data_IF_649277519119
#
_entry.id   IF_649277519119
#
_cell.length_a   1.000
_cell.length_b   1.000
_cell.length_c   1.000
_cell.angle_alpha   90.00
_cell.angle_beta   90.00
_cell.angle_gamma   90.00
#
_symmetry.space_group_name_H-M   'P 1'
#
loop_
_entity.id
_entity.type
_entity.pdbx_description
1 polymer ?
#
# COMPACT_ATOMS: atom_id res chain seq x y z
N UNK A 1 -1.38 -18.73 -21.65
CA UNK A 1 -2.00 -19.33 -20.88
C UNK A 1 -2.84 -19.33 -19.91
N UNK A 2 -3.83 -19.31 -19.73
CA UNK A 2 -4.58 -18.97 -18.41
C UNK A 2 -5.15 -20.43 -18.19
N UNK A 3 -4.19 -20.69 -16.86
CA UNK A 3 -4.38 -22.26 -16.34
C UNK A 3 -5.58 -22.35 -15.58
N UNK A 4 -6.45 -22.53 -16.60
CA UNK A 4 -7.83 -23.36 -15.78
C UNK A 4 -7.92 -23.87 -15.47
N UNK A 5 -6.62 -24.82 -14.61
CA UNK A 5 -7.10 -25.71 -13.91
C UNK A 5 -8.03 -26.04 -12.70
N UNK A 6 -8.64 -26.49 -12.60
CA UNK A 6 -9.82 -26.29 -11.12
C UNK A 6 -9.24 -26.84 -9.88
N UNK A 7 -7.33 -27.11 -9.62
CA UNK A 7 -6.88 -27.17 -8.59
C UNK A 7 -5.92 -26.66 -8.68
N UNK A 8 -5.53 -25.48 -9.61
CA UNK A 8 -4.27 -24.55 -8.83
C UNK A 8 -4.47 -23.78 -8.31
N UNK A 9 -3.75 -23.91 -6.86
CA UNK A 9 -3.26 -23.11 -5.82
C UNK A 9 -2.23 -22.22 -6.07
N UNK A 10 -2.67 -20.82 -5.93
CA UNK A 10 -1.48 -19.61 -6.17
C UNK A 10 -0.83 -19.83 -5.28
N UNK A 11 -0.75 -20.56 -3.75
CA UNK A 11 0.14 -20.48 -2.52
C UNK A 11 1.41 -21.41 -3.37
N UNK A 12 1.35 -21.98 -4.30
CA UNK A 12 2.29 -23.38 -5.05
C UNK A 12 3.62 -22.12 -5.95
N UNK A 13 3.09 -21.02 -6.23
CA UNK A 13 4.08 -20.01 -6.95
C UNK A 13 5.35 -19.34 -5.99
N UNK A 14 4.64 -19.07 -4.33
CA UNK A 14 5.25 -18.34 -3.72
C UNK A 14 6.47 -19.31 -2.92
N UNK A 15 7.79 -19.14 -3.79
CA UNK A 15 8.84 -19.84 -3.06
C UNK A 15 9.07 -19.80 -0.87
N UNK A 16 8.92 -18.46 -0.66
CA UNK A 16 9.18 -18.31 0.87
C UNK A 16 8.17 -17.44 1.41
N UNK A 17 6.98 -17.57 2.50
CA UNK A 17 6.33 -16.89 2.90
C UNK A 17 7.03 -15.77 3.90
N UNK A 18 7.24 -14.69 4.05
CA UNK A 18 7.79 -13.23 4.45
C UNK A 18 6.84 -12.90 6.03
N UNK A 19 5.51 -13.04 5.29
CA UNK A 19 4.32 -12.44 6.55
C UNK A 19 3.23 -13.65 6.42
N UNK A 20 3.14 -14.31 7.45
CA UNK A 20 2.03 -14.92 7.38
C UNK A 20 0.43 -14.31 7.58
N UNK A 21 -0.50 -14.73 7.56
CA UNK A 21 -1.48 -14.32 7.51
C UNK A 21 -2.43 -13.67 8.97
N UNK A 22 -1.29 -15.34 10.10
CA UNK A 22 -1.56 -14.61 11.51
C UNK A 22 -1.07 -13.26 12.22
N UNK A 23 0.67 -13.73 11.25
CA UNK A 23 1.00 -12.29 11.90
C UNK A 23 0.71 -10.76 11.57
N UNK A 24 -0.16 -10.96 10.03
CA UNK A 24 -1.11 -9.75 9.65
C UNK A 24 -1.88 -9.56 10.48
N UNK A 25 -2.84 -10.06 10.98
CA UNK A 25 -4.23 -10.21 11.67
C UNK A 25 -3.74 -9.38 12.95
N UNK A 26 -2.44 -9.84 13.92
CA UNK A 26 -1.95 -9.56 14.93
C UNK A 26 -0.97 -8.11 14.58
N UNK A 27 -0.97 -7.67 13.33
CA UNK A 27 -0.37 -6.66 13.33
C UNK A 27 -1.44 -5.36 13.28
N UNK A 28 -2.40 -5.65 12.29
CA UNK A 28 -3.43 -4.67 11.99
C UNK A 28 -4.29 -4.24 13.66
N UNK A 29 -4.14 -5.23 14.80
CA UNK A 29 -4.70 -4.80 15.80
C UNK A 29 -3.84 -3.68 16.59
N UNK A 30 -2.30 -4.18 16.88
CA UNK A 30 -1.43 -2.98 17.28
C UNK A 30 -1.85 -1.45 16.41
N UNK A 31 -1.30 -1.97 15.01
CA UNK A 31 -1.25 -0.41 14.07
C UNK A 31 -2.73 0.42 14.71
N UNK A 32 -3.65 -0.18 14.41
CA UNK A 32 -5.78 0.21 14.69
C UNK A 32 -5.73 0.85 15.95
N UNK A 33 -4.47 -0.10 17.01
CA UNK A 33 -4.40 0.81 18.55
C UNK A 33 -3.20 2.38 17.89
N UNK A 34 -2.09 2.26 17.83
CA UNK A 34 -1.26 2.78 17.37
C UNK A 34 -2.06 4.31 16.70
N UNK A 35 -3.17 4.01 15.66
CA UNK A 35 -3.88 4.88 15.00
C UNK A 35 -4.69 5.46 15.61
N UNK A 36 -5.69 5.18 16.68
CA UNK A 36 -6.75 5.19 17.49
C UNK A 36 -5.88 6.60 18.33
N UNK A 37 -4.50 6.02 18.88
CA UNK A 37 -4.59 7.20 20.36
C UNK A 37 -3.78 8.13 19.48
N UNK A 38 -3.70 8.10 18.01
CA UNK A 38 -2.79 9.41 17.54
C UNK A 38 -3.78 10.22 16.89
N UNK A 39 -4.71 9.75 16.89
CA UNK A 39 -6.22 10.77 16.10
C UNK A 39 -7.56 10.59 17.52
N UNK A 40 -7.13 10.35 18.44
CA UNK A 40 -8.56 10.68 19.55
C UNK A 40 -9.15 11.91 19.49
N UNK A 41 -10.61 11.52 19.25
CA UNK A 41 -11.78 12.32 19.34
C UNK A 41 -11.27 13.63 18.13
N UNK A 42 -10.51 12.68 16.66
CA UNK A 42 -10.34 13.85 15.86
C UNK A 42 -11.44 13.36 14.81
N UNK A 43 -11.83 13.81 13.51
CA UNK A 43 -12.34 13.66 12.51
C UNK A 43 -11.29 13.57 11.73
N UNK A 44 -10.89 11.88 10.99
CA UNK A 44 -10.32 11.89 9.97
C UNK A 44 -10.25 11.61 8.60
N UNK A 45 -9.70 12.53 7.61
CA UNK A 45 -9.70 11.88 6.16
C UNK A 45 -8.72 10.97 5.72
N UNK A 46 -9.32 9.67 5.70
CA UNK A 46 -8.45 8.17 5.63
C UNK A 46 -8.31 8.06 3.80
N UNK A 47 -6.97 8.38 3.24
CA UNK A 47 -7.21 8.23 1.60
C UNK A 47 -6.19 6.81 1.29
N UNK A 48 -6.74 6.25 0.68
CA UNK A 48 -6.39 4.71 0.29
C UNK A 48 -5.60 4.79 -1.10
N UNK A 49 -4.64 4.89 -1.39
CA UNK A 49 -3.71 4.56 -2.64
C UNK A 49 -4.15 2.82 -2.95
N UNK A 50 -5.03 2.56 -4.09
CA UNK A 50 -5.68 1.57 -4.53
C UNK A 50 -4.71 1.36 -5.89
N UNK A 51 -4.28 -0.01 -6.29
CA UNK A 51 -5.29 -0.93 -6.26
C UNK A 51 -4.20 -2.28 -4.93
N UNK A 52 -3.15 -1.97 -5.02
CA UNK A 52 -1.93 -2.57 -3.58
C UNK A 52 -2.84 -2.89 -2.35
N UNK A 53 -3.18 -2.14 -1.58
CA UNK A 53 -3.77 -0.96 -0.66
C UNK A 53 -4.91 -1.98 0.02
N UNK A 54 -5.82 -2.54 -1.10
CA UNK A 54 -7.02 -2.29 -0.99
C UNK A 54 -7.53 -3.45 0.24
N UNK A 55 -7.03 -4.30 0.28
CA UNK A 55 -7.11 -5.29 1.05
C UNK A 55 -6.46 -5.06 2.68
N UNK A 56 -5.43 -4.56 2.85
CA UNK A 56 -4.89 -3.87 3.64
C UNK A 56 -5.59 -2.77 4.64
N UNK A 57 -6.35 -1.50 3.75
CA UNK A 57 -7.08 -0.47 3.77
C UNK A 57 -8.38 -1.87 4.28
N UNK A 58 -9.08 -2.35 3.61
CA UNK A 58 -10.51 -2.74 4.23
C UNK A 58 -10.11 -3.75 5.92
N UNK A 59 -9.39 -4.02 5.88
CA UNK A 59 -9.27 -4.89 7.62
C UNK A 59 -8.16 -4.10 7.98
N UNK A 60 -7.77 -2.89 8.02
CA UNK A 60 -7.24 -1.64 9.22
C UNK A 60 -8.47 -0.88 9.32
N UNK A 61 -9.45 -0.23 8.47
CA UNK A 61 -10.22 0.20 9.04
C UNK A 61 -11.17 0.02 9.80
N UNK A 62 -11.67 -1.55 9.67
CA UNK A 62 -12.15 -2.09 10.71
C UNK A 62 -11.46 -2.24 12.08
N UNK A 63 -10.84 -2.20 12.67
CA UNK A 63 -9.76 -1.79 13.79
C UNK A 63 -9.95 -0.37 14.44
N UNK A 64 -10.13 0.71 13.73
CA UNK A 64 -10.40 1.80 13.72
C UNK A 64 -11.27 2.20 14.53
N UNK A 65 -11.72 3.11 15.73
CA UNK A 65 -12.37 3.80 16.49
C UNK A 65 -12.50 4.84 16.38
N UNK A 66 -12.69 5.73 15.42
CA UNK A 66 -12.39 7.28 15.09
C UNK A 66 -13.44 7.44 14.15
N UNK A 67 -13.74 8.94 14.10
CA UNK A 67 -14.99 9.32 13.43
C UNK A 67 -13.46 9.79 11.80
N UNK A 68 -13.95 9.04 11.04
CA UNK A 68 -13.39 8.88 10.04
C UNK A 68 -14.48 9.35 8.25
N UNK A 69 -14.00 9.69 7.11
CA UNK A 69 -14.00 9.50 5.87
C UNK A 69 -13.43 8.90 5.76
N UNK A 70 -13.63 8.17 4.34
CA UNK A 70 -12.98 7.29 3.20
C UNK A 70 -12.81 7.73 1.93
N UNK A 71 -11.56 8.25 1.48
CA UNK A 71 -11.69 8.37 -0.27
C UNK A 71 -10.48 7.70 -0.78
N UNK A 72 -10.47 7.18 -2.17
CA UNK A 72 -9.99 6.28 -2.51
C UNK A 72 -9.01 7.11 -3.65
N UNK A 73 -7.84 6.61 -3.99
CA UNK A 73 -6.71 7.54 -5.58
C UNK A 73 -6.57 6.46 -5.68
N UNK A 74 -5.88 6.61 -7.06
CA UNK A 74 -4.97 5.65 -8.25
C UNK A 74 -3.78 6.17 -8.32
N UNK A 75 -2.49 5.83 -8.31
CA UNK A 75 -1.55 6.19 -9.10
C UNK A 75 -1.43 5.76 -10.29
N UNK A 76 -0.83 6.01 -11.05
CA UNK A 76 -0.22 5.42 -12.43
C UNK A 76 1.56 5.92 -12.26
N UNK A 77 2.64 5.15 -12.87
CA UNK A 77 3.50 5.02 -12.95
C UNK A 77 3.55 5.59 -14.41
N UNK A 78 3.89 6.73 -14.88
CA UNK A 78 4.39 7.07 -16.15
C UNK A 78 5.55 7.03 -16.32
N UNK A 79 6.20 6.03 -17.65
CA UNK A 79 7.03 6.25 -18.44
C UNK A 79 7.44 7.38 -19.11
N UNK A 80 8.20 8.32 -18.76
CA UNK A 80 8.43 9.55 -19.66
C UNK A 80 9.17 9.01 -20.64
N UNK A 81 9.13 9.04 -21.76
CA UNK A 81 9.50 8.10 -23.13
C UNK A 81 10.80 8.97 -23.04
N UNK A 82 11.54 10.00 -22.59
CA UNK A 82 12.46 10.73 -22.73
C UNK A 82 13.41 10.60 -21.59
N UNK A 83 13.26 9.74 -20.47
CA UNK A 83 13.67 10.00 -19.01
C UNK A 83 13.31 8.41 -18.56
N UNK A 84 14.36 7.66 -18.02
CA UNK A 84 14.60 6.49 -17.31
C UNK A 84 13.65 6.99 -16.01
N UNK A 85 12.86 7.64 -15.80
CA UNK A 85 12.00 8.43 -14.32
C UNK A 85 10.74 8.39 -14.61
N UNK A 86 10.64 7.52 -13.94
CA UNK A 86 8.30 7.50 -13.84
C UNK A 86 8.14 8.61 -12.68
N UNK A 87 7.40 8.94 -13.26
CA UNK A 87 6.60 10.41 -12.43
C UNK A 87 5.23 9.68 -11.98
N UNK A 88 5.23 9.41 -10.66
CA UNK A 88 3.28 8.79 -10.45
C UNK A 88 3.35 10.47 -10.54
N UNK A 89 1.63 9.86 -10.98
CA UNK A 89 0.44 11.14 -11.23
C UNK A 89 -0.94 10.42 -10.25
N UNK A 90 -1.55 10.91 -9.79
CA UNK A 90 -2.74 10.88 -9.30
C UNK A 90 -3.76 10.93 -10.68
N UNK A 91 -4.45 9.80 -10.87
CA UNK A 91 -5.65 9.77 -12.24
C UNK A 91 -7.00 9.99 -11.39
N UNK A 92 -7.14 9.71 -10.26
CA UNK A 92 -8.47 10.35 -9.59
C UNK A 92 -8.92 11.29 -8.95
N UNK A 93 -9.94 12.31 -8.92
CA UNK A 93 -9.76 13.15 -8.29
C UNK A 93 -10.51 13.19 -6.90
N UNK A 94 -9.68 13.61 -5.39
CA UNK A 94 -10.25 13.08 -4.32
C UNK A 94 -11.32 14.13 -4.04
N UNK A 95 -12.45 13.29 -3.44
CA UNK A 95 -14.01 13.94 -3.18
C UNK A 95 -14.29 15.22 -2.47
N UNK A 96 -13.13 14.29 -1.23
CA UNK A 96 -13.36 14.93 0.50
C UNK A 96 -11.89 16.29 0.07
N UNK A 97 -12.87 16.77 0.87
CA UNK A 97 -11.97 18.58 1.00
C UNK A 97 -11.07 18.22 2.04
N UNK A 98 -10.14 18.72 1.73
CA UNK A 98 -8.62 18.31 3.47
C UNK A 98 -8.64 19.22 3.63
N UNK A 99 -9.32 20.48 3.61
CA UNK A 99 -8.78 21.73 4.61
C UNK A 99 -9.23 21.67 5.79
N UNK A 100 -7.85 21.62 6.54
CA UNK A 100 -8.18 21.62 7.70
C UNK A 100 -8.98 20.50 8.79
N UNK A 101 -8.67 19.56 7.93
CA UNK A 101 -8.82 18.26 8.44
C UNK A 101 -7.24 17.45 8.76
N UNK A 102 -7.85 16.71 10.18
CA UNK A 102 -6.21 15.19 9.66
C UNK A 102 -6.53 14.38 9.04
N UNK A 103 -5.32 14.19 8.16
CA UNK A 103 -5.36 13.05 7.14
C UNK A 103 -4.23 12.39 7.00
N UNK A 104 -4.84 10.78 7.22
CA UNK A 104 -4.46 9.44 6.91
C UNK A 104 -4.35 8.94 5.65
N UNK A 105 -2.60 8.72 5.39
CA UNK A 105 -2.56 8.08 3.92
C UNK A 105 -2.49 6.47 4.13
N UNK A 106 -3.10 6.01 3.43
CA UNK A 106 -2.69 4.28 3.33
C UNK A 106 -2.15 3.65 2.04
N UNK A 107 -0.99 3.06 2.02
CA UNK A 107 -0.57 2.25 0.91
C UNK A 107 -0.02 1.29 1.21
N UNK A 108 0.58 0.54 0.34
CA UNK A 108 0.30 -1.35 0.57
C UNK A 108 2.19 -1.45 0.90
N UNK A 109 2.61 -0.17 0.18
CA UNK A 109 4.55 -0.47 0.24
C UNK A 109 5.24 1.00 0.18
N UNK A 110 5.89 0.52 1.22
CA UNK A 110 7.25 1.87 1.00
C UNK A 110 8.40 1.62 0.50
N UNK A 111 8.36 1.88 -1.04
CA UNK A 111 9.52 0.93 -1.40
C UNK A 111 10.52 2.29 -1.69
N UNK A 112 10.50 2.86 -2.57
CA UNK A 112 11.77 3.81 -3.00
C UNK A 112 11.43 5.49 -2.35
N UNK A 113 9.95 5.71 -2.04
CA UNK A 113 9.77 6.70 -0.98
C UNK A 113 9.03 7.75 -1.94
N UNK A 114 9.14 7.41 -3.66
CA UNK A 114 8.95 8.41 -4.59
C UNK A 114 7.06 8.88 -4.45
N UNK A 115 6.27 7.41 -4.47
CA UNK A 115 4.95 7.58 -4.79
C UNK A 115 4.11 8.18 -3.25
N UNK A 116 4.72 7.71 -2.15
CA UNK A 116 4.46 8.71 -0.77
C UNK A 116 4.80 10.19 -0.96
N UNK A 117 6.04 10.77 -1.36
CA UNK A 117 6.64 11.65 -1.16
C UNK A 117 6.27 12.91 -2.27
N UNK A 118 5.38 12.23 -3.84
CA UNK A 118 4.87 13.19 -4.24
C UNK A 118 3.28 13.02 -3.82
N UNK A 119 2.91 12.40 -3.50
CA UNK A 119 1.19 12.40 -3.10
C UNK A 119 1.21 13.08 -1.43
N UNK A 120 2.15 13.00 -0.52
CA UNK A 120 1.91 14.33 0.86
C UNK A 120 2.75 15.42 0.14
N UNK A 121 3.18 15.82 -0.82
CA UNK A 121 3.63 16.84 -1.76
C UNK A 121 2.05 17.63 -1.67
N UNK A 122 1.52 16.88 -2.75
CA UNK A 122 0.49 17.35 -3.16
C UNK A 122 -0.48 17.56 -2.38
N UNK A 123 -0.92 16.42 -1.51
CA UNK A 123 -1.90 17.15 -0.25
C UNK A 123 -1.69 17.86 0.61
N UNK A 124 -0.12 18.55 0.97
CA UNK A 124 -0.01 19.82 1.65
C UNK A 124 -0.31 20.71 1.05
N UNK A 125 -0.26 20.47 -0.08
CA UNK A 125 -1.08 22.10 -0.95
C UNK A 125 -2.63 22.01 -0.83
N UNK A 126 -3.05 21.13 0.09
CA UNK A 126 -4.20 21.46 0.40
C UNK A 126 -4.95 21.86 1.87
N UNK A 127 -3.99 22.33 2.28
CA UNK A 127 -4.07 22.98 3.96
C UNK A 127 -4.60 21.83 4.68
N UNK A 128 -4.49 20.63 4.46
CA UNK A 128 -4.80 19.43 5.98
C UNK A 128 -3.88 20.43 7.43
N UNK A 129 -5.03 19.99 8.79
CA UNK A 129 -4.65 20.01 9.80
C UNK A 129 -2.86 19.90 9.97
N UNK A 130 -3.43 18.28 9.69
CA UNK A 130 -2.23 17.47 9.95
C UNK A 130 -2.03 15.88 8.73
N UNK A 131 -0.95 15.55 8.32
CA UNK A 131 -1.16 14.59 7.46
C UNK A 131 0.11 13.63 8.03
N UNK A 132 -0.44 12.52 8.20
CA UNK A 132 0.29 11.39 8.34
C UNK A 132 0.02 9.94 7.26
N UNK A 133 1.42 9.22 7.65
CA UNK A 133 1.20 7.76 6.30
C UNK A 133 1.09 6.71 7.11
N UNK A 134 0.45 5.70 6.37
CA UNK A 134 0.56 4.10 6.92
C UNK A 134 0.98 3.36 5.54
N UNK A 135 1.73 2.38 5.94
CA UNK A 135 1.88 1.45 5.14
C UNK A 135 1.96 0.39 5.51
N UNK A 136 1.82 -0.67 5.08
CA UNK A 136 1.72 -2.12 5.61
C UNK A 136 3.32 -3.04 5.69
N UNK A 137 3.86 -2.55 4.21
CA UNK A 137 5.20 -2.82 3.94
C UNK A 137 6.28 -1.93 3.94
N UNK A 138 7.72 -1.44 4.72
CA UNK A 138 9.20 -0.57 4.55
C UNK A 138 9.67 -1.43 4.05
N UNK A 139 10.45 -1.25 2.52
CA UNK A 139 11.83 -1.69 2.18
C UNK A 139 12.87 -0.51 2.57
N UNK A 140 13.22 -0.64 3.63
CA UNK A 140 14.59 0.58 3.89
C UNK A 140 15.70 0.44 2.77
N UNK A 141 15.46 -0.38 2.16
CA UNK A 141 17.42 -0.98 1.10
C UNK A 141 16.90 -0.08 -0.16
N UNK A 142 16.09 -0.09 -0.50
CA UNK A 142 15.34 0.81 -1.64
C UNK A 142 15.62 2.06 -1.72
N UNK A 143 14.99 2.54 -0.69
CA UNK A 143 14.56 3.86 -0.56
C UNK A 143 15.85 5.09 -1.59
N UNK A 144 15.00 5.91 -2.68
CA UNK A 144 16.00 6.75 -3.05
C UNK A 144 15.44 8.25 -2.75
N UNK A 145 14.57 8.40 -2.06
CA UNK A 145 13.66 9.70 -1.31
C UNK A 145 13.90 9.59 0.09
N UNK A 146 14.45 10.17 0.51
CA UNK A 146 14.19 10.28 1.98
C UNK A 146 13.04 10.90 2.58
N UNK A 147 12.38 9.90 2.89
CA UNK A 147 10.86 9.73 3.37
C UNK A 147 10.91 8.24 4.53
N UNK A 148 10.26 8.48 5.43
CA UNK A 148 9.73 7.59 6.43
C UNK A 148 8.05 7.75 6.30
N UNK A 149 7.26 6.57 6.26
CA UNK A 149 5.98 6.38 6.99
C UNK A 149 5.90 6.41 8.32
N UNK A 150 4.64 7.62 9.16
CA UNK A 150 4.45 7.51 10.35
C UNK A 150 3.75 6.10 11.13
N UNK A 151 3.05 5.00 10.40
CA UNK A 151 2.66 3.83 11.01
C UNK A 151 3.72 3.06 9.97
N UNK A 152 3.95 2.16 10.46
CA UNK A 152 4.77 0.74 9.91
C UNK A 152 3.89 -0.59 10.36
N UNK A 153 3.54 -1.35 8.92
CA UNK A 153 3.14 -2.68 9.71
C UNK A 153 4.20 -3.75 9.83
N UNK A 154 5.12 -3.89 8.71
CA UNK A 154 6.35 -4.70 8.70
C UNK A 154 7.75 -4.17 7.98
N UNK A 155 9.04 -4.08 8.79
CA UNK A 155 10.02 -3.99 7.50
C UNK A 155 10.27 -5.18 7.08
N UNK A 156 10.67 -5.39 5.81
CA UNK A 156 10.99 -6.56 4.87
C UNK A 156 12.38 -6.33 4.27
N UNK A 157 13.35 -7.06 3.74
CA UNK A 157 14.12 -7.26 2.85
C UNK A 157 13.74 -6.63 1.48
N UNK A 158 14.71 -6.10 0.82
CA UNK A 158 14.32 -6.01 -0.84
C UNK A 158 14.35 -7.44 -1.79
N UNK A 159 13.18 -8.09 -1.44
CA UNK A 159 12.83 -9.31 -1.92
C UNK A 159 11.49 -8.71 -3.14
N UNK A 160 10.93 -9.47 -4.01
CA UNK A 160 10.54 -9.25 -4.85
C UNK A 160 8.84 -9.66 -4.36
N UNK A 161 7.98 -9.27 -3.66
CA UNK A 161 6.69 -9.57 -2.83
C UNK A 161 5.53 -9.81 -3.57
N UNK A 162 4.33 -10.43 -3.41
CA UNK A 162 3.40 -10.64 -3.32
C UNK A 162 1.94 -10.99 -2.25
N UNK A 163 0.46 -10.85 -2.30
CA UNK A 163 0.22 -11.41 -1.91
C UNK A 163 -0.62 -9.95 -0.73
N UNK A 164 -1.72 -10.31 -0.54
CA UNK A 164 -2.34 -9.38 0.83
C UNK A 164 -3.01 -7.98 0.06
N UNK A 165 -3.02 -7.74 -1.17
CA UNK A 165 -3.36 -6.81 -2.26
C UNK A 165 -2.14 -6.55 -2.83
N UNK A 166 -0.97 -6.28 -2.54
CA UNK A 166 0.06 -7.09 -3.86
C UNK A 166 0.33 -7.95 -5.03
N UNK A 167 0.26 -7.49 -6.32
CA UNK A 167 0.30 -8.25 -7.26
C UNK A 167 1.60 -8.21 -7.89
N UNK A 168 1.99 -9.12 -9.15
CA UNK A 168 2.38 -9.29 -10.18
C UNK A 168 1.62 -9.84 -11.48
N UNK A 169 1.44 -8.68 -12.49
CA UNK A 169 0.79 -8.55 -13.51
C UNK A 169 -0.16 -8.93 -13.23
N UNK A 170 -1.19 -8.28 -12.08
CA UNK A 170 -2.47 -7.94 -11.69
C UNK A 170 -3.01 -9.29 -10.57
N UNK A 171 -2.05 -10.33 -10.59
CA UNK A 171 -2.37 -12.13 -10.37
C UNK A 171 -2.11 -11.63 -8.69
N UNK A 172 -2.26 -12.60 -7.87
CA UNK A 172 -1.61 -12.34 -6.30
C UNK A 172 -2.03 -11.91 -5.51
N UNK A 173 -2.82 -10.92 -5.29
CA UNK A 173 -3.55 -9.86 -4.96
C UNK A 173 -4.33 -10.75 -4.02
N UNK A 174 -5.23 -11.60 -3.73
CA UNK A 174 -5.88 -12.59 -2.96
C UNK A 174 -5.84 -13.72 -1.88
N UNK A 175 -3.91 -13.78 -1.88
CA UNK A 175 -3.00 -14.63 -1.25
C UNK A 175 -3.11 -13.88 0.32
N UNK A 176 -3.97 -14.68 1.44
CA UNK A 176 -4.23 -14.38 2.62
C UNK A 176 -2.58 -13.84 3.40
N UNK A 177 -1.15 -14.19 2.47
CA UNK A 177 0.26 -13.85 3.25
C UNK A 177 0.84 -12.97 2.30
N UNK A 178 2.30 -12.67 2.83
CA UNK A 178 3.04 -12.38 1.57
C UNK A 178 4.05 -12.92 1.40
N UNK A 179 3.88 -12.73 0.14
CA UNK A 179 5.53 -13.76 -0.23
C UNK A 179 6.35 -13.28 -1.17
N UNK A 180 7.73 -14.24 -0.84
CA UNK A 180 8.41 -14.30 -2.34
C UNK A 180 7.86 -14.97 -3.41
N UNK A 181 7.86 -14.49 -4.74
CA UNK A 181 7.57 -15.23 -5.68
C UNK A 181 8.40 -15.87 -6.55
N UNK A 182 8.04 -17.16 -6.68
CA UNK A 182 9.23 -17.59 -7.23
C UNK A 182 10.01 -16.91 -8.29
N UNK A 183 11.55 -17.23 -8.69
CA UNK A 183 12.56 -16.42 -9.75
C UNK A 183 11.57 -16.52 -11.38
N UNK A 184 11.75 -17.86 -11.36
CA UNK A 184 10.97 -18.18 -12.77
C UNK A 184 9.89 -18.05 -13.21
N UNK A 185 9.08 -17.52 -11.97
CA UNK A 185 7.54 -16.50 -12.57
C UNK A 185 7.83 -15.01 -12.41
N UNK A 186 9.05 -14.34 -12.06
CA UNK A 186 8.92 -12.90 -12.22
C UNK A 186 9.38 -12.18 -13.58
N UNK A 187 9.03 -12.99 -14.23
CA UNK A 187 9.32 -12.55 -16.00
C UNK A 187 7.89 -12.15 -16.21
N UNK A 188 7.25 -10.99 -16.58
CA UNK A 188 6.28 -10.28 -17.07
C UNK A 188 5.76 -11.44 -18.44
N UNK A 189 4.40 -11.74 -18.13
CA UNK A 189 3.78 -12.54 -19.43
C UNK A 189 4.01 -11.64 -20.73
N UNK A 190 4.63 -12.58 -22.30
CA UNK A 190 3.86 -11.90 -23.05
C UNK A 190 3.46 -10.68 -23.33
N UNK A 191 2.24 -10.87 -23.10
CA UNK A 191 0.51 -10.26 -22.98
C UNK A 191 0.35 -9.06 -21.89
N UNK A 192 1.60 -8.53 -21.15
CA UNK A 192 1.27 -7.29 -20.32
C UNK A 192 1.72 -5.82 -21.35
#
# INVERSE_FOLDING_TARGET
>A
MQNNDPTYNPLEDIDQIIVTEAAIQARLIELGKEINEAYEERDVAVIAIINGAIIFVADLIRQLNISMKLDCIRIANYRDDDKSIQKPEIIDKIRLDLKGLDVLIIDDILDTGRTLSHVTGIFKTMQPASLKTCVLLDKKTTRSIDFEADFVGFRIPDEFVVGYGLDFAERYRQLPCIGVLRPELQNPPEWS
#
